data_IF_196111758734
#
_entry.id   IF_196111758734
#
_cell.length_a   1.000
_cell.length_b   1.000
_cell.length_c   1.000
_cell.angle_alpha   90.00
_cell.angle_beta   90.00
_cell.angle_gamma   90.00
#
_symmetry.space_group_name_H-M   'P 1'
#
loop_
_entity.id
_entity.type
_entity.pdbx_description
1 polymer ?
#
# COMPACT_ATOMS: atom_id res chain seq x y z
N UNK A 1 -6.69 -39.95 52.42
CA UNK A 1 -7.15 -40.13 51.11
C UNK A 1 -7.02 -39.41 49.76
N UNK A 2 -6.31 -39.52 48.81
CA UNK A 2 -6.19 -39.06 47.47
C UNK A 2 -5.66 -37.44 47.51
N UNK A 3 -4.45 -37.90 46.31
CA UNK A 3 -3.99 -36.57 45.38
C UNK A 3 -4.42 -35.95 44.98
N UNK A 4 -3.99 -34.07 45.24
CA UNK A 4 -4.29 -33.85 43.34
C UNK A 4 -3.08 -32.89 43.78
N UNK A 5 -2.18 -33.17 42.51
CA UNK A 5 -1.17 -31.83 42.04
C UNK A 5 -2.46 -31.52 40.61
N UNK A 6 -1.67 -29.83 40.70
CA UNK A 6 -2.21 -28.78 40.06
C UNK A 6 -2.01 -27.82 40.66
N UNK A 7 -1.14 -26.22 40.01
CA UNK A 7 -1.32 -26.13 38.45
C UNK A 7 -0.53 -25.15 38.40
N UNK A 8 0.43 -24.67 37.67
CA UNK A 8 1.17 -23.36 37.71
C UNK A 8 0.27 -22.65 36.65
N UNK A 9 0.28 -21.29 37.49
CA UNK A 9 -0.33 -19.75 37.07
C UNK A 9 0.38 -19.48 36.10
N UNK A 10 -0.29 -20.28 34.84
CA UNK A 10 0.61 -19.68 33.88
C UNK A 10 -0.46 -18.35 33.54
N UNK A 11 0.75 -17.04 33.40
CA UNK A 11 0.26 -15.70 33.03
C UNK A 11 -0.88 -16.10 31.47
N UNK A 12 -2.19 -15.71 31.57
CA UNK A 12 -3.02 -15.39 30.33
C UNK A 12 -2.25 -14.26 29.75
N UNK A 13 -1.32 -14.57 28.79
CA UNK A 13 -0.94 -13.57 27.78
C UNK A 13 -2.33 -13.52 26.64
N UNK A 14 -2.49 -12.42 26.17
CA UNK A 14 -3.76 -12.42 24.90
C UNK A 14 -3.36 -13.27 23.93
N UNK A 15 -3.37 -14.52 23.98
CA UNK A 15 -3.57 -15.61 23.00
C UNK A 15 -4.86 -15.14 21.97
N UNK A 16 -4.52 -14.07 21.14
CA UNK A 16 -5.23 -14.13 20.27
C UNK A 16 -4.46 -13.95 18.71
N UNK A 17 -3.12 -14.18 18.79
CA UNK A 17 -2.13 -14.43 17.19
C UNK A 17 -3.54 -15.05 16.49
N UNK A 18 -4.95 -14.71 15.80
CA UNK A 18 -5.13 -14.78 14.89
C UNK A 18 -4.13 -15.34 14.01
N UNK A 19 -3.84 -16.07 13.50
CA UNK A 19 -3.15 -16.36 11.91
C UNK A 19 -4.25 -16.15 10.93
N UNK A 20 -4.60 -14.83 10.54
CA UNK A 20 -5.03 -14.45 9.17
C UNK A 20 -4.04 -14.80 8.31
N UNK A 21 -4.76 -15.43 7.19
CA UNK A 21 -3.75 -16.09 6.31
C UNK A 21 -3.51 -14.42 5.64
N UNK A 22 -2.42 -13.89 5.09
CA UNK A 22 -1.96 -12.98 4.63
C UNK A 22 -3.36 -12.82 3.34
N UNK A 23 -3.57 -11.57 3.81
CA UNK A 23 -4.89 -11.28 3.18
C UNK A 23 -4.70 -10.66 1.68
N UNK A 24 -5.19 -11.28 0.97
CA UNK A 24 -5.45 -11.08 -0.46
C UNK A 24 -4.95 -9.35 -0.95
N UNK A 25 -4.62 -9.25 -1.49
CA UNK A 25 -4.15 -7.56 -2.28
C UNK A 25 -5.86 -7.26 -2.12
N UNK A 26 -6.73 -7.94 -2.38
CA UNK A 26 -7.89 -7.48 -2.40
C UNK A 26 -8.74 -7.53 -1.41
N UNK A 27 -8.25 -8.12 -0.67
CA UNK A 27 -9.05 -8.25 1.00
C UNK A 27 -8.21 -7.23 2.01
N UNK A 28 -6.78 -6.88 1.62
CA UNK A 28 -6.35 -5.49 2.71
C UNK A 28 -6.74 -4.22 1.66
N UNK A 29 -7.39 -4.17 0.41
CA UNK A 29 -7.65 -2.97 -0.48
C UNK A 29 -9.24 -2.69 0.44
N UNK A 30 -10.07 -4.26 0.56
CA UNK A 30 -11.34 -3.88 0.78
C UNK A 30 -11.66 -3.67 2.58
N UNK A 31 -10.18 -3.61 3.15
CA UNK A 31 -10.41 -3.06 4.66
C UNK A 31 -9.74 -2.14 5.03
N UNK A 32 -8.88 -1.31 3.75
CA UNK A 32 -8.80 0.13 3.79
C UNK A 32 -9.77 0.91 2.89
N UNK A 33 -10.39 0.60 1.98
CA UNK A 33 -12.02 1.52 1.73
C UNK A 33 -12.56 2.41 2.78
N UNK A 34 -11.96 2.79 3.67
CA UNK A 34 -12.09 3.82 4.67
C UNK A 34 -11.49 4.99 4.64
N UNK A 35 -10.16 5.04 4.31
CA UNK A 35 -9.23 5.54 4.74
C UNK A 35 -8.41 5.94 3.18
N UNK A 36 -8.35 6.83 2.58
CA UNK A 36 -7.67 7.19 1.15
C UNK A 36 -5.90 7.19 1.84
N UNK A 37 -5.72 7.46 2.64
CA UNK A 37 -4.05 7.42 3.53
C UNK A 37 -3.67 6.15 3.27
N UNK A 38 -4.79 4.96 3.70
CA UNK A 38 -4.32 3.48 4.13
C UNK A 38 -4.45 3.16 2.97
N UNK A 39 -4.83 3.56 1.72
CA UNK A 39 -5.69 2.85 0.40
C UNK A 39 -3.80 3.21 -0.08
N UNK A 40 -3.76 5.01 0.00
CA UNK A 40 -2.22 4.97 -1.00
C UNK A 40 -1.23 4.22 -0.46
N UNK A 41 -1.01 4.40 1.03
CA UNK A 41 0.05 2.88 1.52
C UNK A 41 0.24 1.50 1.24
N UNK A 42 -1.07 1.08 0.77
CA UNK A 42 -1.18 0.03 0.33
C UNK A 42 -0.73 -0.40 -0.79
N UNK A 43 -0.99 0.42 -1.47
CA UNK A 43 -0.72 0.77 -3.08
C UNK A 43 0.49 0.94 -3.20
N UNK A 44 1.40 1.82 -2.54
CA UNK A 44 2.52 1.69 -2.39
C UNK A 44 3.78 0.99 -1.74
N UNK A 45 3.19 -0.10 -0.94
CA UNK A 45 3.72 -0.71 -0.29
C UNK A 45 3.93 -2.47 -1.52
N UNK A 46 2.77 -2.63 -2.24
CA UNK A 46 2.82 -3.51 -3.24
C UNK A 46 3.84 -3.18 -4.10
N UNK A 47 3.58 -1.86 -4.55
CA UNK A 47 4.56 -1.32 -5.76
C UNK A 47 6.19 -1.70 -5.40
N UNK A 48 6.35 -0.80 -4.48
CA UNK A 48 7.43 -0.64 -3.65
C UNK A 48 8.27 -2.51 -3.38
N UNK A 49 7.48 -3.50 -3.10
CA UNK A 49 7.51 -4.82 -3.51
C UNK A 49 7.97 -5.24 -4.92
N UNK A 50 6.92 -4.66 -5.85
CA UNK A 50 7.54 -5.40 -7.18
C UNK A 50 8.90 -4.88 -7.70
N UNK A 51 8.75 -3.58 -7.51
CA UNK A 51 10.13 -2.64 -7.72
C UNK A 51 11.36 -3.37 -7.35
N UNK A 52 11.47 -3.41 -5.93
CA UNK A 52 12.47 -4.09 -5.37
C UNK A 52 12.77 -5.58 -5.95
N UNK A 53 11.66 -6.30 -6.47
CA UNK A 53 12.08 -7.25 -7.16
C UNK A 53 12.34 -7.62 -8.38
N UNK A 54 11.63 -6.18 -9.19
CA UNK A 54 12.16 -5.99 -10.21
C UNK A 54 13.81 -5.70 -10.30
N UNK A 55 14.31 -4.96 -9.23
CA UNK A 55 16.10 -4.38 -8.96
C UNK A 55 16.66 -5.82 -8.40
N UNK A 56 16.05 -6.75 -8.59
CA UNK A 56 16.96 -8.38 -7.99
C UNK A 56 16.91 -8.18 -6.97
N UNK A 57 16.24 -7.24 -5.82
CA UNK A 57 16.73 -7.33 -4.33
C UNK A 57 17.85 -6.34 -4.37
N UNK A 58 18.23 -5.74 -5.41
CA UNK A 58 19.36 -4.67 -5.56
C UNK A 58 18.65 -3.39 -5.88
N UNK A 59 18.17 -2.43 -5.29
CA UNK A 59 17.67 -1.30 -5.20
C UNK A 59 18.44 -0.06 -5.76
N UNK A 60 19.18 0.57 -6.21
CA UNK A 60 19.56 1.66 -6.22
C UNK A 60 19.96 2.47 -4.51
N UNK A 61 20.82 2.87 -4.32
CA UNK A 61 20.98 2.98 -2.79
C UNK A 61 20.42 4.73 -2.84
N UNK A 62 19.84 4.74 -1.29
CA UNK A 62 18.89 5.21 -0.97
C UNK A 62 17.40 5.40 -1.65
N UNK A 63 16.76 4.52 -2.33
CA UNK A 63 15.68 4.12 -2.55
C UNK A 63 14.94 3.58 -1.35
N UNK A 64 15.08 2.99 -0.76
CA UNK A 64 14.31 2.42 0.37
C UNK A 64 13.86 3.27 1.23
N UNK A 65 15.20 4.50 1.36
CA UNK A 65 14.69 5.71 2.36
C UNK A 65 13.83 7.02 1.64
N UNK A 66 14.06 7.09 0.07
CA UNK A 66 13.29 8.06 -0.50
C UNK A 66 11.76 7.45 -0.71
N UNK A 67 11.89 6.12 -0.99
CA UNK A 67 10.35 5.57 -1.08
C UNK A 67 9.55 5.64 0.46
N UNK A 68 10.05 4.94 0.98
CA UNK A 68 9.24 5.38 2.70
C UNK A 68 9.20 6.52 3.18
N UNK A 69 9.74 8.00 2.68
CA UNK A 69 9.79 9.28 2.78
C UNK A 69 8.64 9.86 2.64
N UNK A 70 9.50 10.57 1.33
CA UNK A 70 9.48 11.51 0.13
C UNK A 70 8.54 11.02 -0.25
N UNK A 71 8.40 10.31 -1.13
CA UNK A 71 7.54 9.67 -1.83
C UNK A 71 6.02 9.16 -1.21
N UNK A 72 6.14 8.51 -0.06
CA UNK A 72 5.04 8.13 0.79
C UNK A 72 4.21 9.56 1.28
N UNK A 73 4.87 10.66 1.78
CA UNK A 73 4.39 11.66 2.06
C UNK A 73 3.88 12.73 0.68
N UNK A 74 4.31 12.47 -0.60
CA UNK A 74 4.05 13.84 -1.54
C UNK A 74 2.83 12.71 -1.88
N UNK A 75 2.60 11.78 -2.13
CA UNK A 75 1.80 10.65 -2.98
C UNK A 75 0.55 10.90 -2.15
N UNK A 76 0.53 10.64 -0.53
CA UNK A 76 -0.41 10.98 0.64
C UNK A 76 -1.22 12.44 -0.01
N UNK A 77 -0.39 13.46 0.35
CA UNK A 77 -0.71 14.66 0.11
C UNK A 77 -1.29 15.09 -1.42
N UNK A 78 -0.44 14.35 -2.21
CA UNK A 78 -1.33 14.74 -3.74
C UNK A 78 -3.05 13.58 -4.04
N UNK A 79 -2.99 12.48 -3.58
CA UNK A 79 -4.27 11.83 -3.52
C UNK A 79 -5.38 12.68 -2.43
N UNK A 80 -4.79 13.18 -1.20
CA UNK A 80 -5.99 13.79 -0.74
C UNK A 80 -6.12 14.79 -1.34
N UNK A 81 -5.62 15.92 -2.35
CA UNK A 81 -5.90 16.95 -2.86
C UNK A 81 -7.03 16.47 -3.60
N UNK A 82 -6.23 15.67 -4.79
CA UNK A 82 -7.52 14.67 -5.83
C UNK A 82 -9.10 14.40 -5.19
N UNK A 83 -8.94 13.98 -4.23
CA UNK A 83 -10.19 13.30 -3.27
C UNK A 83 -10.97 14.59 -2.96
N UNK A 84 -10.26 15.33 -2.14
CA UNK A 84 -11.00 16.40 -1.64
C UNK A 84 -11.65 17.36 -2.89
N UNK A 85 -10.78 17.55 -3.77
CA UNK A 85 -11.36 18.18 -5.16
C UNK A 85 -12.84 17.10 -5.46
N UNK A 86 -12.63 15.92 -5.75
CA UNK A 86 -13.29 15.41 -6.03
C UNK A 86 -14.80 15.36 -5.69
N UNK A 87 -14.20 15.06 -4.20
CA UNK A 87 -16.14 15.23 -3.30
C UNK A 87 -16.62 16.61 -3.32
N UNK A 88 -15.57 17.87 -3.57
CA UNK A 88 -16.43 19.27 -3.83
C UNK A 88 -16.73 19.08 -5.01
N UNK A 89 -16.65 18.69 -6.67
CA UNK A 89 -17.29 18.54 -7.19
C UNK A 89 -18.43 17.76 -7.55
N UNK A 90 -18.50 17.43 -6.79
CA UNK A 90 -19.60 16.07 -7.02
C UNK A 90 -21.38 16.84 -6.70
N UNK A 91 -21.98 16.50 -7.94
CA UNK A 91 -23.58 16.95 -7.50
C UNK A 91 -24.08 15.96 -6.48
N UNK A 92 -25.04 16.08 -5.32
CA UNK A 92 -25.80 15.79 -4.71
C UNK A 92 -26.44 14.61 -5.29
N UNK A 93 -26.21 13.46 -4.98
CA UNK A 93 -27.15 12.23 -5.26
C UNK A 93 -26.02 11.34 -6.18
N UNK A 94 -24.92 11.27 -6.58
CA UNK A 94 -24.02 10.28 -7.08
C UNK A 94 -23.36 9.78 -5.62
N UNK A 95 -23.50 8.20 -5.88
CA UNK A 95 -23.04 7.43 -4.87
C UNK A 95 -21.42 7.27 -4.90
N UNK A 96 -20.38 7.05 -4.18
CA UNK A 96 -19.28 7.05 -5.16
C UNK A 96 -19.60 5.49 -5.64
N UNK A 97 -19.17 4.73 -6.33
CA UNK A 97 -18.50 3.82 -6.67
C UNK A 97 -17.48 3.36 -6.38
N UNK A 98 -17.54 2.38 -5.12
CA UNK A 98 -15.99 2.45 -4.52
C UNK A 98 -15.55 1.12 -5.63
N UNK A 99 -15.60 0.84 -6.74
CA UNK A 99 -15.20 0.10 -7.12
C UNK A 99 -14.18 0.86 -8.31
N UNK A 100 -13.72 1.78 -8.36
CA UNK A 100 -12.92 2.55 -9.31
C UNK A 100 -11.67 2.67 -8.81
N UNK A 101 -11.74 3.18 -7.23
CA UNK A 101 -10.58 4.18 -6.43
C UNK A 101 -9.49 4.01 -5.99
N UNK A 102 -9.12 2.01 -5.83
CA UNK A 102 -8.11 1.62 -5.69
C UNK A 102 -6.95 1.63 -7.37
N UNK A 103 -8.23 1.29 -8.79
CA UNK A 103 -7.32 1.25 -9.53
C UNK A 103 -6.81 3.11 -10.34
N UNK A 104 -7.45 3.82 -9.49
CA UNK A 104 -7.28 5.27 -9.77
C UNK A 104 -6.27 5.60 -9.02
N UNK A 105 -6.02 5.26 -7.78
CA UNK A 105 -4.85 5.65 -6.32
C UNK A 105 -3.40 4.56 -7.49
N UNK A 106 -3.81 3.49 -7.54
CA UNK A 106 -2.59 2.95 -8.40
C UNK A 106 -2.01 3.54 -9.31
N UNK A 107 -3.38 4.29 -11.01
CA UNK A 107 -2.85 4.96 -11.52
C UNK A 107 -2.47 6.28 -11.12
N UNK A 108 -2.40 6.91 -10.00
CA UNK A 108 -1.89 8.12 -10.05
C UNK A 108 -0.43 8.03 -9.10
N UNK A 109 -0.38 6.90 -8.73
CA UNK A 109 0.93 6.49 -7.56
C UNK A 109 2.08 6.31 -8.90
N UNK A 110 1.90 5.60 -9.87
CA UNK A 110 2.71 5.04 -10.87
C UNK A 110 3.00 5.94 -11.46
N UNK A 111 1.90 6.91 -12.02
CA UNK A 111 2.30 8.34 -12.47
C UNK A 111 3.27 8.89 -12.17
N UNK A 112 2.91 9.33 -10.94
CA UNK A 112 3.80 10.00 -10.16
C UNK A 112 5.57 10.05 -10.07
N UNK A 113 5.47 8.60 -9.52
CA UNK A 113 6.32 7.74 -9.10
C UNK A 113 7.15 7.31 -9.77
N UNK A 114 6.64 6.67 -11.57
CA UNK A 114 7.41 6.92 -12.24
C UNK A 114 8.88 7.71 -12.50
N UNK A 115 8.75 9.23 -13.33
CA UNK A 115 9.29 10.36 -13.63
C UNK A 115 10.14 10.73 -12.04
N UNK A 116 9.69 10.45 -11.27
CA UNK A 116 10.35 10.91 -9.64
C UNK A 116 11.78 10.23 -9.40
N UNK A 117 11.65 8.74 -10.14
CA UNK A 117 12.55 7.42 -9.51
C UNK A 117 13.60 7.73 -10.73
N UNK A 118 13.06 8.52 -11.60
CA UNK A 118 14.12 8.68 -12.94
C UNK A 118 14.83 9.83 -12.88
N UNK A 119 13.87 10.70 -12.20
CA UNK A 119 14.72 12.15 -11.65
C UNK A 119 15.61 11.95 -10.83
N UNK A 120 15.29 10.99 -9.40
CA UNK A 120 16.28 10.61 -8.30
C UNK A 120 17.40 9.86 -8.59
N UNK A 121 16.94 8.49 -9.37
CA UNK A 121 18.04 7.57 -9.70
C UNK A 121 18.48 6.99 -10.94
N UNK A 122 18.12 8.32 -11.71
CA UNK A 122 18.61 7.94 -13.12
C UNK A 122 17.93 6.91 -13.74
N UNK A 123 17.89 6.75 -15.19
CA UNK A 123 17.04 5.91 -15.88
C UNK A 123 16.77 4.37 -15.42
N UNK A 124 15.33 4.05 -15.82
CA UNK A 124 14.68 2.97 -14.92
C UNK A 124 15.42 1.57 -15.95
N UNK A 125 15.72 0.66 -15.32
CA UNK A 125 15.74 -0.83 -16.27
C UNK A 125 14.15 -1.10 -16.50
N UNK A 126 14.22 -1.68 -18.48
CA UNK A 126 12.73 -2.36 -18.38
C UNK A 126 12.34 -2.97 -17.63
N UNK A 127 12.76 -4.09 -16.54
CA UNK A 127 12.13 -4.70 -15.64
C UNK A 127 11.39 -3.94 -14.54
N UNK A 128 11.56 -2.74 -14.47
CA UNK A 128 11.22 -1.63 -13.13
C UNK A 128 9.96 -1.02 -14.61
N UNK A 129 9.94 -0.40 -15.32
CA UNK A 129 9.41 -0.06 -16.18
C UNK A 129 8.08 -0.75 -16.67
N UNK A 130 8.38 -2.13 -16.72
CA UNK A 130 7.37 -3.05 -16.73
C UNK A 130 6.07 -3.30 -15.69
N UNK A 131 6.55 -3.09 -14.50
CA UNK A 131 6.31 -2.59 -12.86
C UNK A 131 5.37 -1.45 -13.04
N UNK A 132 5.67 -0.33 -13.67
CA UNK A 132 5.07 0.37 -13.76
C UNK A 132 3.92 0.68 -15.08
N UNK A 133 4.34 -0.67 -16.11
CA UNK A 133 3.49 -0.24 -17.36
C UNK A 133 2.43 -1.76 -17.34
N UNK A 134 2.52 -2.87 -15.95
CA UNK A 134 1.69 -3.49 -15.86
C UNK A 134 0.38 -3.11 -15.32
N UNK A 135 -0.48 -2.91 -16.58
CA UNK A 135 -1.72 -2.88 -16.18
C UNK A 135 -2.67 -3.28 -15.52
N UNK A 136 -2.80 -1.79 -14.79
CA UNK A 136 -4.45 -2.06 -13.90
C UNK A 136 -5.30 -2.97 -14.95
N UNK A 137 -5.65 -4.64 -14.51
CA UNK A 137 -6.04 -5.50 -14.92
C UNK A 137 -7.61 -5.79 -14.39
#
# INVERSE_FOLDING_TARGET
>A
MVMRVGLFKALRGPAHFRRHPMATPREMLDRLKGDVDSLVVGVLDDLTFEVIRAYKNRPPPGYLEWVSTTATHRIRRLAQTIFHDRARARPLGQAPTVHDEPEAIRSLVVNWLQPQMEQSFGPLPDAVKKVFSAKVS
#
